data_IF_845555096115
#
_entry.id   IF_845555096115
#
_cell.length_a   1.000
_cell.length_b   1.000
_cell.length_c   1.000
_cell.angle_alpha   90.00
_cell.angle_beta   90.00
_cell.angle_gamma   90.00
#
_symmetry.space_group_name_H-M   'P 1'
#
loop_
_entity.id
_entity.type
_entity.pdbx_description
1 polymer ?
#
# COMPACT_ATOMS: atom_id res chain seq x y z
N UNK A 1 5.93 -39.80 15.39
CA UNK A 1 6.01 -39.95 14.31
C UNK A 1 4.77 -40.27 13.46
N UNK A 2 5.16 -38.69 12.12
CA UNK A 2 4.21 -38.99 11.02
C UNK A 2 2.56 -39.19 11.47
N UNK A 3 1.93 -38.34 10.08
CA UNK A 3 2.06 -37.99 9.45
C UNK A 3 0.65 -37.00 9.13
N UNK A 4 0.22 -35.61 8.64
CA UNK A 4 0.24 -35.16 7.20
C UNK A 4 -1.17 -35.00 7.37
N UNK A 5 -0.99 -33.38 6.57
CA UNK A 5 -2.31 -32.43 6.24
C UNK A 5 -2.76 -33.57 5.11
N UNK A 6 -3.89 -33.72 4.83
CA UNK A 6 -4.74 -33.83 3.90
C UNK A 6 -5.52 -32.91 3.04
N UNK A 7 -5.22 -32.04 2.71
CA UNK A 7 -5.82 -30.90 2.10
C UNK A 7 -6.84 -31.41 1.38
N UNK A 8 -8.24 -31.34 0.88
CA UNK A 8 -9.33 -31.78 0.20
C UNK A 8 -9.52 -30.75 -0.79
N UNK A 9 -8.79 -31.50 -1.57
CA UNK A 9 -9.11 -30.66 -3.37
C UNK A 9 -10.29 -30.76 -3.44
N UNK A 10 -10.56 -29.48 -4.41
CA UNK A 10 -11.82 -29.12 -4.84
C UNK A 10 -12.21 -29.75 -6.25
N UNK A 11 -10.95 -30.50 -6.86
CA UNK A 11 -11.07 -31.08 -8.06
C UNK A 11 -11.34 -32.70 -8.45
N UNK A 12 -12.24 -32.80 -7.20
CA UNK A 12 -12.90 -34.46 -7.54
C UNK A 12 -14.18 -34.32 -7.97
N UNK A 13 -14.11 -33.92 -9.50
CA UNK A 13 -15.87 -33.96 -9.79
C UNK A 13 -15.71 -35.38 -10.83
N UNK A 14 -16.46 -36.45 -10.18
CA UNK A 14 -16.94 -37.48 -10.70
C UNK A 14 -17.59 -37.48 -12.14
N UNK A 15 -16.87 -38.51 -12.99
CA UNK A 15 -17.14 -38.85 -14.00
C UNK A 15 -18.87 -39.59 -14.69
N UNK A 16 -19.65 -39.78 -13.77
CA UNK A 16 -20.92 -39.69 -13.95
C UNK A 16 -21.98 -38.75 -14.58
N UNK A 17 -21.83 -38.51 -16.19
CA UNK A 17 -22.65 -38.18 -17.26
C UNK A 17 -23.27 -39.07 -18.02
N UNK A 18 -24.54 -39.41 -17.32
CA UNK A 18 -25.70 -40.10 -18.30
C UNK A 18 -25.52 -39.74 -19.71
N UNK A 19 -25.53 -41.35 -20.86
CA UNK A 19 -24.79 -41.21 -22.09
C UNK A 19 -26.52 -41.06 -22.61
N UNK A 20 -26.37 -39.69 -23.11
CA UNK A 20 -27.43 -39.92 -23.78
C UNK A 20 -27.10 -39.90 -25.47
N UNK A 21 -27.99 -40.83 -25.76
CA UNK A 21 -27.92 -41.43 -27.58
C UNK A 21 -28.01 -40.28 -28.12
N UNK A 22 -27.07 -40.14 -29.50
CA UNK A 22 -27.27 -39.45 -30.85
C UNK A 22 -26.93 -40.86 -31.34
N UNK A 23 -27.22 -40.49 -32.98
CA UNK A 23 -27.04 -41.80 -33.58
C UNK A 23 -26.13 -41.93 -34.52
N UNK A 24 -25.62 -43.14 -35.02
CA UNK A 24 -24.08 -43.71 -35.27
C UNK A 24 -23.57 -42.89 -36.14
N UNK A 25 -22.51 -42.12 -35.48
CA UNK A 25 -21.30 -42.01 -36.84
C UNK A 25 -20.55 -43.43 -37.64
N UNK A 26 -20.76 -43.52 -38.89
CA UNK A 26 -19.98 -44.42 -39.31
C UNK A 26 -18.82 -44.88 -38.85
N UNK A 27 -17.96 -45.79 -38.65
CA UNK A 27 -17.08 -46.42 -38.64
C UNK A 27 -16.42 -46.66 -39.39
N UNK A 28 -14.89 -46.26 -40.00
CA UNK A 28 -13.91 -46.16 -40.82
C UNK A 28 -12.55 -46.58 -40.19
N UNK A 29 -12.43 -47.43 -39.36
CA UNK A 29 -11.20 -48.23 -39.70
C UNK A 29 -9.54 -47.15 -39.49
N UNK A 30 -9.05 -47.71 -38.94
CA UNK A 30 -7.53 -47.69 -38.79
C UNK A 30 -6.50 -47.11 -39.15
N UNK A 31 -5.81 -46.59 -38.18
CA UNK A 31 -4.60 -46.13 -38.27
C UNK A 31 -3.84 -45.77 -37.10
N UNK A 32 -2.88 -46.73 -36.41
CA UNK A 32 -1.70 -46.60 -35.52
C UNK A 32 -1.03 -45.25 -35.64
N UNK A 33 -1.82 -44.23 -35.89
CA UNK A 33 -0.77 -43.04 -35.20
C UNK A 33 -0.56 -42.21 -34.24
N UNK A 34 0.26 -41.87 -33.94
CA UNK A 34 1.01 -41.63 -31.93
C UNK A 34 -0.17 -39.91 -31.72
N UNK A 35 -0.73 -39.86 -30.90
CA UNK A 35 -1.45 -38.74 -30.79
C UNK A 35 -0.60 -37.62 -31.02
N UNK A 36 -0.26 -36.91 -31.92
CA UNK A 36 0.44 -34.71 -32.03
C UNK A 36 0.15 -34.50 -30.84
N UNK A 37 0.85 -33.66 -30.46
CA UNK A 37 0.38 -32.97 -29.30
C UNK A 37 -0.43 -31.75 -29.72
N UNK A 38 -1.94 -31.98 -29.07
CA UNK A 38 -2.81 -31.11 -29.67
C UNK A 38 -2.21 -29.65 -29.55
N UNK A 39 -1.72 -29.14 -30.74
CA UNK A 39 -1.55 -27.52 -30.69
C UNK A 39 -3.28 -27.42 -30.73
N UNK A 40 -3.85 -26.06 -29.90
CA UNK A 40 -5.03 -25.89 -30.00
C UNK A 40 -4.75 -24.83 -31.48
N UNK A 41 -6.22 -25.52 -32.42
CA UNK A 41 -6.66 -25.54 -33.36
C UNK A 41 -6.93 -23.60 -33.49
N UNK A 42 -6.05 -22.84 -33.64
CA UNK A 42 -6.52 -21.54 -33.72
C UNK A 42 -7.21 -21.65 -34.92
N UNK A 43 -8.74 -21.62 -34.57
CA UNK A 43 -9.64 -21.17 -35.93
C UNK A 43 -9.27 -20.03 -36.53
N UNK A 44 -10.05 -19.51 -37.72
CA UNK A 44 -10.01 -18.22 -38.14
C UNK A 44 -10.82 -17.59 -37.19
N UNK A 45 -12.21 -17.34 -36.80
CA UNK A 45 -13.08 -17.07 -35.84
C UNK A 45 -11.69 -16.50 -34.25
N UNK A 46 -10.95 -17.60 -33.83
CA UNK A 46 -10.05 -17.25 -32.87
C UNK A 46 -8.94 -15.78 -33.21
N UNK A 47 -8.65 -15.98 -34.69
CA UNK A 47 -7.91 -14.93 -35.08
C UNK A 47 -8.66 -13.55 -34.72
N UNK A 48 -9.89 -13.80 -35.38
CA UNK A 48 -10.67 -12.43 -35.45
C UNK A 48 -11.02 -12.03 -33.50
N UNK A 49 -11.17 -12.89 -32.94
CA UNK A 49 -11.49 -12.64 -32.09
C UNK A 49 -10.12 -12.00 -31.28
N UNK A 50 -8.99 -12.16 -31.70
CA UNK A 50 -7.73 -11.89 -31.01
C UNK A 50 -7.72 -10.23 -31.66
N UNK A 51 -7.77 -10.29 -33.13
CA UNK A 51 -7.35 -8.84 -33.98
C UNK A 51 -8.82 -7.88 -33.13
N UNK A 52 -9.88 -8.20 -32.74
CA UNK A 52 -10.84 -7.69 -32.09
C UNK A 52 -10.69 -7.17 -30.59
N UNK A 53 -9.12 -7.79 -30.16
CA UNK A 53 -9.14 -7.95 -28.71
C UNK A 53 -9.84 -8.44 -27.83
N UNK A 54 -10.46 -9.65 -28.27
CA UNK A 54 -11.54 -9.87 -27.42
C UNK A 54 -13.13 -9.36 -27.16
N UNK A 55 -13.34 -8.63 -28.33
CA UNK A 55 -14.52 -7.68 -28.48
C UNK A 55 -15.64 -8.41 -29.52
N UNK A 56 -16.04 -9.61 -28.45
CA UNK A 56 -17.60 -9.92 -29.39
C UNK A 56 -18.87 -9.59 -29.58
N UNK A 57 -19.12 -9.22 -30.81
CA UNK A 57 -20.25 -8.41 -30.88
C UNK A 57 -21.79 -8.53 -30.47
N UNK A 58 -22.08 -9.31 -29.39
CA UNK A 58 -23.23 -9.33 -28.58
C UNK A 58 -23.27 -8.56 -27.83
N UNK A 59 -22.64 -7.09 -28.14
CA UNK A 59 -23.02 -6.41 -26.35
C UNK A 59 -24.79 -6.35 -25.95
N UNK A 60 -25.35 -6.90 -26.65
CA UNK A 60 -27.10 -6.46 -26.41
C UNK A 60 -27.39 -7.74 -25.49
N UNK A 61 -26.53 -8.76 -25.50
CA UNK A 61 -26.63 -10.03 -24.52
C UNK A 61 -25.96 -9.60 -23.24
N UNK A 62 -24.98 -9.16 -23.51
CA UNK A 62 -24.17 -9.10 -22.03
C UNK A 62 -24.50 -8.56 -21.35
N UNK A 63 -24.37 -9.12 -19.70
CA UNK A 63 -24.97 -8.61 -18.56
C UNK A 63 -24.02 -6.52 -18.53
N UNK A 64 -25.56 -5.88 -17.89
CA UNK A 64 -24.61 -4.39 -17.99
C UNK A 64 -23.53 -4.09 -17.01
N UNK A 65 -23.18 -4.49 -16.86
CA UNK A 65 -21.63 -4.29 -16.07
C UNK A 65 -20.55 -4.80 -17.26
N UNK A 66 -20.52 -5.95 -17.78
CA UNK A 66 -19.65 -6.54 -18.86
C UNK A 66 -20.06 -5.38 -19.82
N UNK A 67 -21.14 -4.60 -20.09
CA UNK A 67 -21.11 -3.45 -21.41
C UNK A 67 -20.72 -2.53 -20.97
N UNK A 68 -20.51 -1.90 -19.39
CA UNK A 68 -19.98 -0.75 -18.93
C UNK A 68 -18.49 -0.71 -18.92
N UNK A 69 -17.67 -1.90 -18.76
CA UNK A 69 -16.78 -2.98 -18.66
C UNK A 69 -16.11 -2.74 -20.08
N UNK A 70 -16.87 -2.87 -21.63
CA UNK A 70 -16.74 -3.36 -22.83
C UNK A 70 -16.29 -1.52 -23.33
N UNK A 71 -17.14 -0.33 -22.49
CA UNK A 71 -17.33 0.82 -23.13
C UNK A 71 -15.92 1.29 -22.49
N UNK A 72 -15.15 0.73 -21.85
CA UNK A 72 -14.19 1.60 -21.13
C UNK A 72 -12.99 1.12 -22.08
N UNK A 73 -12.36 2.29 -22.70
CA UNK A 73 -11.17 2.19 -23.75
C UNK A 73 -9.90 1.17 -22.94
N UNK A 74 -9.52 0.27 -22.88
CA UNK A 74 -8.19 0.26 -22.36
C UNK A 74 -7.17 0.54 -22.34
N UNK A 75 -6.63 0.76 -21.43
CA UNK A 75 -5.44 2.03 -21.28
C UNK A 75 -4.20 2.12 -22.30
N UNK A 76 -3.58 2.38 -23.11
CA UNK A 76 -2.19 2.25 -23.95
C UNK A 76 -1.01 2.28 -22.66
N UNK A 77 -0.45 1.64 -23.41
CA UNK A 77 0.89 0.73 -22.41
C UNK A 77 1.73 2.03 -22.27
N UNK A 78 1.37 3.17 -23.02
CA UNK A 78 2.05 4.41 -22.61
C UNK A 78 1.15 5.54 -21.39
N UNK A 79 -0.15 5.11 -21.76
CA UNK A 79 -0.98 5.73 -20.53
C UNK A 79 -0.76 5.75 -19.31
N UNK A 80 -0.26 3.87 -19.03
CA UNK A 80 -0.53 3.42 -17.93
C UNK A 80 1.08 3.62 -17.24
N UNK A 81 1.92 3.49 -18.32
CA UNK A 81 3.33 4.04 -17.74
C UNK A 81 3.43 5.30 -17.15
N UNK A 82 2.38 6.38 -17.94
CA UNK A 82 2.82 8.03 -17.36
C UNK A 82 1.75 8.09 -16.14
N UNK A 83 0.70 6.63 -16.37
CA UNK A 83 0.33 6.67 -14.53
C UNK A 83 0.72 6.10 -13.66
N UNK A 84 1.55 5.22 -13.55
CA UNK A 84 2.76 4.70 -13.10
C UNK A 84 3.61 5.47 -12.65
N UNK A 85 4.11 6.33 -13.65
CA UNK A 85 5.05 7.19 -13.05
C UNK A 85 4.69 8.51 -11.78
N UNK A 86 3.67 8.80 -12.08
CA UNK A 86 2.63 10.01 -11.76
C UNK A 86 2.44 8.99 -9.82
N UNK A 87 1.89 7.95 -9.74
CA UNK A 87 1.83 7.33 -8.56
C UNK A 87 3.24 7.07 -7.66
N UNK A 88 4.07 7.25 -8.55
CA UNK A 88 5.40 6.57 -7.84
C UNK A 88 5.95 8.24 -7.25
N UNK A 89 5.81 8.84 -7.93
CA UNK A 89 6.15 9.87 -7.82
C UNK A 89 5.20 10.59 -6.38
N UNK A 90 3.88 10.22 -6.59
CA UNK A 90 3.25 10.91 -5.56
C UNK A 90 3.18 9.75 -3.86
N UNK A 91 4.03 8.64 -4.50
CA UNK A 91 4.29 7.71 -2.96
C UNK A 91 5.93 8.05 -2.44
N UNK A 92 6.83 8.86 -3.45
CA UNK A 92 8.04 9.20 -2.80
C UNK A 92 7.97 10.22 -2.27
N UNK A 93 6.83 11.76 -2.70
CA UNK A 93 6.88 12.69 -1.64
C UNK A 93 5.32 12.19 -0.47
N UNK A 94 4.89 11.26 -0.31
CA UNK A 94 4.16 10.54 0.52
C UNK A 94 5.30 10.48 1.77
N UNK A 95 6.47 9.60 1.18
CA UNK A 95 7.36 8.76 1.98
C UNK A 95 8.31 9.90 2.43
N UNK A 96 8.69 11.25 1.82
CA UNK A 96 9.82 12.43 1.78
C UNK A 96 8.88 12.85 2.90
N UNK A 97 7.69 12.96 2.80
CA UNK A 97 6.66 13.78 4.12
C UNK A 97 6.40 13.38 5.45
N UNK A 98 6.30 11.84 5.26
CA UNK A 98 6.54 10.86 6.56
C UNK A 98 7.73 10.73 7.04
N UNK A 99 8.64 10.69 6.75
CA UNK A 99 9.84 10.08 6.88
C UNK A 99 10.60 11.72 7.69
N UNK A 100 10.11 12.99 7.03
CA UNK A 100 10.39 13.84 8.09
C UNK A 100 9.54 14.26 9.19
N UNK A 101 8.45 13.77 9.38
CA UNK A 101 7.64 13.93 10.42
C UNK A 101 8.49 12.63 11.40
N UNK A 102 9.10 11.88 11.12
CA UNK A 102 9.50 10.94 11.56
C UNK A 102 10.83 11.51 12.66
N UNK A 103 11.95 11.98 11.31
CA UNK A 103 12.71 12.79 12.27
C UNK A 103 12.47 13.96 13.17
N UNK A 104 11.46 14.61 13.10
CA UNK A 104 11.48 15.52 14.03
C UNK A 104 10.78 14.84 15.25
N UNK A 105 9.99 13.86 15.27
CA UNK A 105 9.71 13.26 16.60
C UNK A 105 10.66 12.65 17.18
N UNK A 106 11.38 11.98 16.54
CA UNK A 106 13.00 11.56 17.00
C UNK A 106 13.90 12.63 18.03
N UNK A 107 13.88 13.47 17.09
CA UNK A 107 14.30 14.72 17.48
C UNK A 107 13.82 15.37 18.83
N UNK A 108 12.70 15.36 18.72
CA UNK A 108 11.68 15.50 20.35
C UNK A 108 11.84 14.64 21.51
N UNK A 109 11.65 13.36 20.78
CA UNK A 109 12.23 12.39 21.60
C UNK A 109 13.31 12.59 22.31
N UNK A 110 14.74 12.82 21.79
CA UNK A 110 15.74 13.12 22.51
C UNK A 110 15.93 14.35 23.28
N UNK A 111 15.10 15.27 22.73
CA UNK A 111 14.97 16.62 23.46
C UNK A 111 14.24 16.44 24.90
N UNK A 112 13.49 15.60 24.82
CA UNK A 112 12.19 15.11 26.29
C UNK A 112 13.14 14.12 27.11
N UNK A 113 14.18 13.42 26.35
CA UNK A 113 14.88 12.29 27.32
C UNK A 113 15.98 13.12 27.87
N UNK A 114 16.93 14.04 27.00
CA UNK A 114 17.84 14.39 27.67
C UNK A 114 17.26 15.98 28.85
N UNK A 115 16.07 16.53 28.87
CA UNK A 115 15.63 17.57 29.68
C UNK A 115 15.10 16.97 30.66
N UNK A 116 14.39 15.47 30.78
CA UNK A 116 14.31 15.20 31.80
C UNK A 116 15.31 14.19 32.42
N UNK A 117 16.35 13.83 31.85
CA UNK A 117 17.99 12.75 32.88
C UNK A 117 18.19 14.20 33.26
N UNK A 118 18.54 15.69 32.68
CA UNK A 118 19.24 16.84 33.34
C UNK A 118 18.41 17.03 34.60
N UNK A 119 16.42 17.40 34.65
CA UNK A 119 16.15 17.68 36.07
C UNK A 119 16.38 16.38 36.65
N UNK A 120 16.29 15.16 36.04
CA UNK A 120 16.74 14.16 38.05
C UNK A 120 17.31 14.52 38.31
N UNK A 121 18.77 14.60 37.59
CA UNK A 121 20.04 14.82 38.46
C UNK A 121 20.28 15.91 38.78
N UNK A 122 19.48 17.11 38.57
CA UNK A 122 19.29 18.99 39.13
C UNK A 122 18.72 18.01 40.57
N UNK A 123 17.58 17.97 40.49
CA UNK A 123 16.69 16.97 42.07
C UNK A 123 17.23 16.35 42.46
N UNK A 124 18.37 15.57 42.44
CA UNK A 124 18.90 14.28 42.95
C UNK A 124 19.81 15.74 43.72
N UNK A 125 20.88 16.00 43.00
CA UNK A 125 21.57 17.25 43.61
C UNK A 125 20.72 17.54 44.80
N UNK A 126 19.72 18.56 43.93
CA UNK A 126 19.03 19.62 45.05
C UNK A 126 18.48 19.00 46.70
N UNK A 127 17.97 17.53 46.36
CA UNK A 127 17.40 16.56 47.41
C UNK A 127 18.65 16.34 48.77
N UNK A 128 19.34 16.28 47.85
CA UNK A 128 20.77 16.07 48.87
C UNK A 128 21.51 17.06 49.69
N UNK A 129 21.62 18.57 48.56
CA UNK A 129 21.95 19.25 49.61
C UNK A 129 21.31 19.68 50.54
N UNK A 130 19.54 19.96 49.90
CA UNK A 130 18.71 20.23 51.38
C UNK A 130 18.17 19.10 52.35
N UNK A 131 18.97 18.03 52.31
CA UNK A 131 18.91 16.94 53.14
C UNK A 131 20.11 17.29 54.16
N UNK A 132 21.08 17.87 53.57
CA UNK A 132 22.54 18.06 54.25
C UNK A 132 23.09 19.44 55.16
N UNK A 133 22.15 20.86 54.39
CA UNK A 133 21.88 21.86 55.05
C UNK A 133 21.07 21.85 56.47
N UNK A 134 21.31 21.94 57.34
CA UNK A 134 20.63 22.18 58.78
C UNK A 134 20.22 23.75 58.83
N UNK A 135 20.30 24.37 58.18
CA UNK A 135 19.88 25.81 58.39
C UNK A 135 20.08 26.54 57.25
N UNK A 136 18.88 27.62 56.57
CA UNK A 136 18.75 28.89 55.42
C UNK A 136 19.67 28.97 54.47
N UNK A 137 19.07 28.71 53.28
CA UNK A 137 19.63 29.18 52.13
C UNK A 137 18.61 29.06 51.16
N UNK A 138 18.11 30.04 50.43
CA UNK A 138 17.10 30.20 49.22
C UNK A 138 16.79 29.33 48.22
N UNK A 139 15.91 28.00 48.51
CA UNK A 139 16.00 26.78 47.58
C UNK A 139 15.93 27.20 46.09
N UNK A 140 17.19 26.91 45.24
CA UNK A 140 16.95 28.04 44.22
C UNK A 140 16.24 26.54 43.32
N UNK A 141 15.26 26.68 43.05
CA UNK A 141 14.18 26.06 42.14
C UNK A 141 14.18 26.34 40.62
N UNK A 142 15.12 27.35 40.40
CA UNK A 142 15.48 27.83 38.84
C UNK A 142 15.64 27.18 37.86
N UNK A 143 15.72 25.31 38.01
CA UNK A 143 16.18 24.40 37.55
C UNK A 143 14.86 24.07 36.81
N UNK A 144 14.00 23.75 37.46
CA UNK A 144 12.40 23.54 37.53
C UNK A 144 12.16 24.08 36.08
N UNK A 145 11.85 25.50 36.32
CA UNK A 145 11.67 26.81 35.46
C UNK A 145 12.32 26.51 34.33
N UNK A 146 13.97 26.09 34.45
CA UNK A 146 14.56 26.01 32.88
C UNK A 146 14.53 25.12 32.29
N UNK A 147 13.81 23.89 33.23
CA UNK A 147 13.69 22.51 32.08
C UNK A 147 12.37 22.50 31.78
N UNK A 148 11.40 23.43 32.70
CA UNK A 148 10.15 23.41 31.24
C UNK A 148 10.19 24.41 29.97
N UNK A 149 11.37 25.33 30.63
CA UNK A 149 11.43 26.49 29.16
C UNK A 149 11.97 25.60 28.00
N UNK A 150 12.96 24.71 28.24
CA UNK A 150 14.02 23.84 27.15
C UNK A 150 12.57 22.66 26.62
N UNK A 151 12.20 22.33 27.33
CA UNK A 151 10.97 21.18 26.42
C UNK A 151 9.90 22.49 25.65
N UNK A 152 9.00 23.01 26.41
CA UNK A 152 8.50 24.03 25.51
C UNK A 152 9.12 24.20 24.08
N UNK A 153 10.61 24.97 24.32
CA UNK A 153 10.90 25.49 23.00
C UNK A 153 11.11 24.50 22.14
N UNK A 154 11.43 23.56 22.50
CA UNK A 154 11.69 21.77 21.53
C UNK A 154 10.23 21.51 20.97
N UNK A 155 9.33 21.47 21.85
CA UNK A 155 7.81 21.28 21.58
C UNK A 155 7.63 22.58 20.24
N UNK A 156 7.60 23.35 20.74
CA UNK A 156 6.94 24.83 19.83
C UNK A 156 7.96 24.85 18.54
N UNK A 157 9.43 24.25 18.71
CA UNK A 157 10.70 24.24 17.11
C UNK A 157 9.60 23.14 16.27
N UNK A 158 9.44 21.84 17.02
CA UNK A 158 9.18 20.87 16.63
C UNK A 158 7.89 21.21 15.59
N UNK A 159 7.07 21.34 16.49
CA UNK A 159 5.34 21.86 15.56
C UNK A 159 5.64 23.20 14.48
N UNK A 160 6.73 24.10 14.79
CA UNK A 160 7.02 25.10 13.57
C UNK A 160 7.84 23.89 12.38
N UNK A 161 8.34 23.01 12.86
CA UNK A 161 9.36 22.39 11.71
C UNK A 161 7.90 21.44 10.81
N UNK A 162 7.27 20.83 11.63
CA UNK A 162 5.88 19.86 10.98
C UNK A 162 5.02 20.68 10.22
N UNK A 163 4.87 22.14 10.61
CA UNK A 163 3.89 22.60 9.91
C UNK A 163 4.26 23.35 8.87
N UNK A 164 6.44 23.58 8.45
CA UNK A 164 6.61 23.81 7.30
C UNK A 164 6.88 22.62 6.56
N UNK A 165 7.19 21.62 7.02
CA UNK A 165 7.03 20.23 6.21
C UNK A 165 5.62 19.90 5.06
N UNK A 166 4.66 19.81 6.35
CA UNK A 166 3.30 20.17 6.19
C UNK A 166 2.79 20.99 4.29
N UNK A 167 3.42 22.28 4.71
CA UNK A 167 3.26 23.65 3.21
C UNK A 167 4.18 22.75 2.11
N UNK A 168 5.14 22.58 2.79
CA UNK A 168 6.02 21.94 1.34
C UNK A 168 4.92 20.60 0.62
N UNK A 169 4.76 19.50 1.56
CA UNK A 169 3.51 18.61 0.79
C UNK A 169 2.77 18.77 0.16
N UNK A 170 1.76 19.92 0.80
CA UNK A 170 0.41 20.47 -0.08
C UNK A 170 1.10 20.83 -1.41
N UNK A 171 2.25 22.11 -1.22
CA UNK A 171 2.57 22.75 -2.60
C UNK A 171 2.70 21.97 -3.35
N UNK A 172 3.84 20.57 -2.77
CA UNK A 172 3.74 19.81 -4.03
C UNK A 172 2.88 18.88 -4.81
N UNK A 173 2.26 18.68 -3.71
CA UNK A 173 0.24 18.16 -3.96
C UNK A 173 0.24 18.82 -5.14
N UNK A 174 -0.44 19.87 -4.70
CA UNK A 174 -1.17 21.36 -5.82
C UNK A 174 -0.45 20.94 -7.25
N UNK A 175 0.60 21.26 -7.38
CA UNK A 175 1.49 21.22 -8.30
C UNK A 175 1.33 19.96 -9.13
N UNK A 176 1.27 18.93 -8.43
CA UNK A 176 0.99 17.41 -9.30
C UNK A 176 0.24 17.63 -10.31
N UNK A 177 0.84 17.01 -11.66
CA UNK A 177 -0.41 16.81 -13.00
C UNK A 177 -0.84 15.98 -12.47
N UNK A 178 -2.24 15.80 -12.68
CA UNK A 178 -3.60 14.71 -11.93
C UNK A 178 -3.86 14.78 -10.61
N UNK A 179 -3.79 15.47 -9.90
CA UNK A 179 -3.85 15.47 -8.14
C UNK A 179 -5.69 15.31 -7.96
N UNK A 180 -6.21 15.45 -9.62
CA UNK A 180 -8.08 14.94 -9.31
C UNK A 180 -8.17 13.76 -9.72
N UNK A 181 -7.66 12.48 -9.88
CA UNK A 181 -8.01 11.39 -10.43
C UNK A 181 -7.46 9.94 -10.05
N UNK A 182 -7.04 10.00 -8.92
CA UNK A 182 -7.39 8.82 -7.94
C UNK A 182 -7.92 8.74 -6.80
N UNK A 183 -9.29 8.77 -6.70
CA UNK A 183 -10.23 8.48 -5.71
C UNK A 183 -11.03 7.43 -5.99
N UNK A 184 -11.11 6.62 -7.07
CA UNK A 184 -12.05 5.39 -7.95
C UNK A 184 -11.39 3.96 -7.14
N UNK A 185 -11.74 3.82 -5.23
CA UNK A 185 -12.09 2.78 -4.79
C UNK A 185 -12.88 3.12 -3.24
N UNK A 186 -14.16 3.82 -3.78
CA UNK A 186 -14.95 3.06 -2.72
C UNK A 186 -16.02 3.33 -3.79
#
# INVERSE_FOLDING_TARGET
MSAGSASSSVYSRSTDSVKIHGPPVHRRTGSNVPPEPDCPHITAADHHIGDARGFSTALESTASRLQIAKKDRPSTDHEWQISLLDELTGIRWENEFYGACSDLYDELVLAVTQASRELLSQSQSYLRDYLSEQDSGTVNRGFLLQGARKLNTALQNSQACQAAALQSWIDKWEQAPGARKSVRWL
#
